data_IF_937812106831
#
_entry.id   IF_937812106831
#
_cell.length_a   1.000
_cell.length_b   1.000
_cell.length_c   1.000
_cell.angle_alpha   90.00
_cell.angle_beta   90.00
_cell.angle_gamma   90.00
#
_symmetry.space_group_name_H-M   'P 1'
#
loop_
_entity.id
_entity.type
_entity.pdbx_description
1 polymer ?
#
# COMPACT_ATOMS: atom_id res chain seq x y z
N UNK A 1 -27.12 9.15 -11.13
CA UNK A 1 -26.19 10.26 -10.93
C UNK A 1 -25.44 10.21 -9.44
N UNK A 2 -25.97 9.58 -8.43
CA UNK A 2 -24.58 9.12 -7.31
C UNK A 2 -24.27 8.03 -7.93
N UNK A 3 -24.77 6.61 -8.57
CA UNK A 3 -24.10 5.43 -8.87
C UNK A 3 -22.93 5.60 -9.80
N UNK A 4 -23.07 6.85 -10.53
CA UNK A 4 -22.54 7.22 -12.23
C UNK A 4 -21.22 7.77 -11.33
N UNK A 5 -20.65 8.62 -9.84
CA UNK A 5 -20.28 8.96 -9.40
C UNK A 5 -19.00 8.33 -8.49
N UNK A 6 -19.74 6.90 -8.39
CA UNK A 6 -19.02 6.00 -7.68
C UNK A 6 -18.34 5.00 -8.48
N UNK A 7 -18.97 4.66 -9.87
CA UNK A 7 -18.38 4.29 -10.40
C UNK A 7 -16.67 4.82 -11.14
N UNK A 8 -17.37 6.37 -11.43
CA UNK A 8 -15.85 7.28 -11.76
C UNK A 8 -15.27 7.22 -10.66
N UNK A 9 -15.44 6.92 -9.45
CA UNK A 9 -14.35 7.13 -8.48
C UNK A 9 -13.65 5.80 -8.32
N UNK A 10 -14.25 4.89 -8.51
CA UNK A 10 -13.52 3.49 -8.67
C UNK A 10 -12.92 3.06 -9.72
N UNK A 11 -13.19 3.80 -11.26
CA UNK A 11 -12.18 3.73 -12.30
C UNK A 11 -11.23 4.48 -12.21
N UNK A 12 -11.32 6.12 -11.93
CA UNK A 12 -9.88 6.78 -11.63
C UNK A 12 -9.22 6.27 -10.61
N UNK A 13 -9.46 5.90 -9.48
CA UNK A 13 -8.62 5.00 -8.36
C UNK A 13 -8.03 3.37 -9.06
N UNK A 14 -8.23 3.04 -10.09
CA UNK A 14 -7.98 1.85 -10.64
C UNK A 14 -7.15 2.33 -11.71
N UNK A 15 -7.12 3.57 -12.69
CA UNK A 15 -6.85 3.70 -13.37
C UNK A 15 -5.16 4.79 -12.71
N UNK A 16 -5.31 5.41 -11.59
CA UNK A 16 -4.07 6.27 -10.74
C UNK A 16 -3.14 4.73 -10.45
N UNK A 17 -3.70 4.06 -10.52
CA UNK A 17 -3.07 2.41 -10.19
C UNK A 17 -1.82 2.00 -10.72
N UNK A 18 -2.68 1.56 -12.13
CA UNK A 18 -2.25 1.50 -13.00
C UNK A 18 -1.08 2.39 -13.80
N UNK A 19 -1.22 3.47 -14.13
CA UNK A 19 -0.50 4.71 -14.34
C UNK A 19 1.12 4.88 -13.78
N UNK A 20 0.48 5.05 -12.07
CA UNK A 20 1.36 4.57 -11.11
C UNK A 20 2.53 3.14 -11.41
N UNK A 21 1.59 1.97 -11.46
CA UNK A 21 2.59 0.80 -12.29
C UNK A 21 3.40 0.72 -13.07
N UNK A 22 2.88 1.35 -14.14
CA UNK A 22 3.41 1.40 -15.19
C UNK A 22 4.39 2.63 -15.57
N UNK A 23 4.40 3.66 -14.59
CA UNK A 23 5.50 4.41 -14.34
C UNK A 23 6.71 4.15 -13.74
N UNK A 24 6.19 3.32 -12.73
CA UNK A 24 7.20 2.66 -11.53
C UNK A 24 8.14 1.14 -12.36
N UNK A 25 7.30 0.92 -13.40
CA UNK A 25 8.40 -0.36 -13.88
C UNK A 25 9.08 0.99 -14.67
N UNK A 26 9.24 1.89 -15.60
CA UNK A 26 9.89 3.15 -16.05
C UNK A 26 10.85 3.39 -15.75
N UNK A 27 10.24 4.30 -14.63
CA UNK A 27 11.19 4.92 -13.57
C UNK A 27 11.53 4.96 -12.50
N UNK A 28 10.72 3.75 -12.08
CA UNK A 28 10.82 3.57 -10.65
C UNK A 28 12.16 3.11 -9.88
N UNK A 29 12.48 2.87 -8.58
CA UNK A 29 13.68 1.58 -8.48
C UNK A 29 12.61 0.73 -7.93
N UNK A 30 13.66 -0.12 -7.35
CA UNK A 30 12.89 -1.77 -6.71
C UNK A 30 12.01 -1.47 -5.65
N UNK A 31 12.18 -0.52 -5.10
CA UNK A 31 10.55 -0.04 -3.98
C UNK A 31 9.84 0.80 -4.18
N UNK A 32 9.97 1.26 -5.23
CA UNK A 32 8.48 1.72 -6.21
C UNK A 32 7.65 0.76 -6.65
N UNK A 33 8.32 -0.58 -7.64
CA UNK A 33 8.40 -1.29 -8.15
C UNK A 33 7.04 -2.04 -7.25
N UNK A 34 8.08 -2.91 -6.03
CA UNK A 34 7.33 -3.48 -5.06
C UNK A 34 6.03 -2.40 -4.73
N UNK A 35 5.88 -1.32 -4.19
CA UNK A 35 4.76 -0.45 -3.57
C UNK A 35 3.54 -0.48 -4.37
N UNK A 36 4.15 -0.14 -6.07
CA UNK A 36 3.11 -0.03 -6.87
C UNK A 36 2.45 -1.70 -7.58
N UNK A 37 3.40 -2.54 -7.42
CA UNK A 37 2.85 -4.02 -7.62
C UNK A 37 2.14 -4.63 -6.73
N UNK A 38 2.24 -4.25 -5.18
CA UNK A 38 1.24 -4.67 -4.17
C UNK A 38 -0.29 -3.67 -4.36
N UNK A 39 -0.07 -2.87 -4.94
CA UNK A 39 -1.06 -1.93 -4.63
C UNK A 39 -2.19 -2.67 -6.19
N UNK A 40 -1.64 -2.94 -7.05
CA UNK A 40 -2.16 -3.47 -7.92
C UNK A 40 -2.65 -4.80 -7.54
N UNK A 41 -1.83 -5.90 -7.34
CA UNK A 41 -2.23 -6.89 -6.75
C UNK A 41 -3.50 -7.07 -5.90
N UNK A 42 -3.51 -5.94 -4.98
CA UNK A 42 -4.42 -5.45 -4.33
C UNK A 42 -6.07 -5.73 -5.63
N UNK A 43 -6.16 -4.66 -6.48
CA UNK A 43 -6.70 -4.39 -7.26
C UNK A 43 -7.44 -5.99 -7.69
N UNK A 44 -6.44 -6.54 -8.17
CA UNK A 44 -6.10 -8.35 -9.15
C UNK A 44 -7.26 -8.88 -8.32
N UNK A 45 -6.61 -8.90 -6.50
CA UNK A 45 -7.53 -9.50 -5.77
C UNK A 45 -8.68 -9.17 -5.54
N UNK A 46 -8.95 -8.04 -6.10
CA UNK A 46 -10.78 -7.85 -5.67
C UNK A 46 -11.16 -8.06 -6.17
N UNK A 47 -10.78 -8.27 -7.27
CA UNK A 47 -11.50 -8.27 -8.81
C UNK A 47 -11.94 -9.63 -8.45
N UNK A 48 -10.81 -10.44 -8.63
CA UNK A 48 -10.89 -12.23 -8.57
C UNK A 48 -11.27 -12.71 -7.27
N UNK A 49 -11.41 -12.40 -6.01
CA UNK A 49 -12.07 -12.56 -4.78
C UNK A 49 -13.96 -12.81 -5.12
N UNK A 50 -14.37 -11.00 -5.55
CA UNK A 50 -15.62 -11.47 -6.24
C UNK A 50 -15.87 -12.29 -7.06
N UNK A 51 -14.97 -12.84 -8.23
CA UNK A 51 -15.03 -13.50 -9.51
C UNK A 51 -15.45 -14.68 -8.84
N UNK A 52 -14.49 -15.24 -8.02
CA UNK A 52 -14.51 -16.60 -7.60
C UNK A 52 -15.20 -17.54 -6.20
N UNK A 53 -15.73 -16.50 -5.40
CA UNK A 53 -16.40 -16.59 -4.19
C UNK A 53 -17.90 -16.50 -4.41
N UNK A 54 -17.92 -15.85 -5.39
CA UNK A 54 -19.24 -15.32 -5.47
C UNK A 54 -20.04 -14.74 -4.54
N UNK A 55 -19.58 -14.10 -3.55
CA UNK A 55 -20.05 -13.87 -1.90
C UNK A 55 -18.84 -13.20 -0.90
N UNK A 56 -19.08 -12.99 -0.01
CA UNK A 56 -17.53 -12.75 1.17
C UNK A 56 -18.22 -13.87 2.17
N UNK A 57 -17.04 -14.32 2.57
CA UNK A 57 -17.20 -15.56 3.88
C UNK A 57 -17.05 -14.69 5.31
N UNK A 58 -18.38 -14.29 5.25
CA UNK A 58 -18.17 -13.40 6.82
C UNK A 58 -18.49 -14.42 7.91
N UNK A 59 -17.35 -14.00 8.92
CA UNK A 59 -17.65 -14.39 9.91
C UNK A 59 -17.62 -13.43 11.08
N UNK A 60 -18.62 -13.34 12.38
CA UNK A 60 -18.92 -12.72 13.03
C UNK A 60 -19.13 -10.90 12.27
N UNK A 61 -19.70 -10.82 11.22
CA UNK A 61 -19.51 -9.26 10.22
C UNK A 61 -18.35 -9.27 9.80
N UNK A 62 -17.31 -9.73 10.11
CA UNK A 62 -16.11 -9.41 9.50
C UNK A 62 -15.78 -10.25 8.09
N UNK A 63 -15.33 -9.68 6.83
CA UNK A 63 -15.38 -10.49 5.93
C UNK A 63 -13.47 -11.32 5.92
N UNK A 64 -13.46 -12.37 6.57
CA UNK A 64 -11.88 -13.48 6.39
C UNK A 64 -11.08 -12.71 5.35
N UNK A 65 -11.43 -12.75 3.98
CA UNK A 65 -10.93 -12.59 2.55
C UNK A 65 -9.89 -11.21 3.03
N UNK A 66 -10.72 -10.08 3.03
CA UNK A 66 -10.28 -8.82 3.28
C UNK A 66 -9.63 -8.45 4.69
N UNK A 67 -9.43 -9.54 5.57
CA UNK A 67 -8.27 -9.59 6.70
C UNK A 67 -7.26 -9.73 6.23
N UNK A 68 -7.32 -11.26 5.90
CA UNK A 68 -6.32 -11.75 5.31
C UNK A 68 -5.03 -11.08 4.35
N UNK A 69 -5.97 -10.66 3.40
CA UNK A 69 -4.95 -10.03 2.39
C UNK A 69 -4.55 -8.20 2.97
N UNK A 70 -5.02 -7.78 3.56
CA UNK A 70 -4.62 -6.22 4.53
C UNK A 70 -3.80 -6.28 5.30
N UNK A 71 -3.78 -7.61 6.47
CA UNK A 71 -2.26 -8.48 6.87
C UNK A 71 -1.56 -8.58 5.99
N UNK A 72 -1.73 -9.35 5.09
CA UNK A 72 -0.21 -9.79 4.23
C UNK A 72 0.18 -8.41 3.07
N UNK A 73 -0.31 -7.19 2.94
CA UNK A 73 -0.19 -6.04 2.37
C UNK A 73 0.49 -5.38 3.56
N UNK A 74 0.31 -5.14 5.18
CA UNK A 74 0.85 -4.88 6.02
C UNK A 74 2.13 -5.27 6.51
N UNK A 75 2.04 -6.10 6.05
CA UNK A 75 3.89 -7.25 6.86
C UNK A 75 4.26 -6.79 5.30
N UNK A 76 3.86 -6.53 4.33
CA UNK A 76 4.71 -6.61 2.64
C UNK A 76 5.12 -4.98 3.00
N UNK A 77 4.51 -3.96 2.79
CA UNK A 77 4.41 -2.62 3.33
C UNK A 77 5.52 -2.23 4.06
N UNK A 78 5.31 -2.73 5.18
CA UNK A 78 5.80 -2.95 6.61
C UNK A 78 7.54 -3.26 5.97
N UNK A 79 7.93 -4.50 5.81
CA UNK A 79 9.02 -5.05 5.14
C UNK A 79 9.81 -4.28 4.02
N UNK A 80 9.30 -3.39 3.50
CA UNK A 80 9.70 -2.34 2.40
C UNK A 80 9.98 -0.73 3.21
N UNK A 81 9.14 -0.74 4.14
CA UNK A 81 9.19 0.22 5.15
C UNK A 81 10.47 0.46 6.15
N UNK A 82 11.08 -0.73 6.47
CA UNK A 82 11.98 -1.24 7.34
C UNK A 82 13.59 -1.13 6.14
N UNK A 83 13.58 -1.66 5.01
CA UNK A 83 14.35 -1.88 4.15
C UNK A 83 15.32 -0.64 3.30
N UNK A 84 13.55 0.09 2.83
CA UNK A 84 13.93 0.95 1.80
C UNK A 84 14.37 2.20 2.68
N UNK A 85 15.49 2.94 1.65
CA UNK A 85 15.86 3.95 2.08
C UNK A 85 14.91 5.49 1.62
N UNK A 86 14.01 5.09 1.86
CA UNK A 86 12.57 6.54 1.73
C UNK A 86 11.63 5.98 2.99
N UNK A 87 11.36 7.39 3.38
CA UNK A 87 10.35 7.82 4.24
C UNK A 87 8.64 7.45 3.87
N UNK A 88 8.18 7.50 2.63
CA UNK A 88 6.94 7.12 2.38
C UNK A 88 6.39 5.72 2.48
N UNK A 89 6.80 4.73 2.19
CA UNK A 89 6.90 3.40 2.93
C UNK A 89 6.53 3.47 4.49
N UNK A 90 6.91 4.33 5.12
CA UNK A 90 6.27 4.25 6.51
C UNK A 90 4.63 4.51 6.54
N UNK A 91 5.16 5.99 5.88
CA UNK A 91 3.50 6.25 5.95
C UNK A 91 2.68 5.36 4.94
N UNK A 92 2.56 4.44 4.28
CA UNK A 92 1.45 3.45 4.29
C UNK A 92 1.54 2.26 4.29
N UNK A 93 2.52 1.83 5.30
CA UNK A 93 2.18 0.91 6.56
C UNK A 93 1.66 1.94 7.36
N UNK A 94 1.46 3.09 8.17
CA UNK A 94 0.79 3.10 9.07
C UNK A 94 -0.45 3.60 8.72
N UNK A 95 -0.52 3.67 7.29
CA UNK A 95 -2.17 3.58 6.76
C UNK A 95 -2.81 2.98 7.11
N UNK A 96 -2.00 1.32 6.37
CA UNK A 96 -2.56 -0.05 6.14
C UNK A 96 -2.86 -0.40 7.62
N UNK A 97 -2.41 0.06 9.04
CA UNK A 97 -2.26 -0.46 10.14
C UNK A 97 -3.89 0.07 10.62
N UNK A 98 -4.18 0.99 10.18
CA UNK A 98 -5.87 1.85 10.72
C UNK A 98 -6.64 1.03 10.01
N UNK A 99 -6.59 -0.25 8.83
CA UNK A 99 -7.09 -1.04 8.23
C UNK A 99 -7.60 -1.99 8.87
N UNK A 100 -6.10 -2.49 9.01
CA UNK A 100 -5.85 -3.83 10.30
C UNK A 100 -7.13 -3.47 11.57
N UNK A 101 -6.76 -2.16 12.07
CA UNK A 101 -7.30 -2.26 12.88
C UNK A 101 -8.75 -2.02 13.21
N UNK A 102 -9.37 -1.86 11.64
CA UNK A 102 -10.81 -1.40 11.53
C UNK A 102 -11.77 -2.89 12.05
N UNK A 103 -10.65 -3.90 11.89
CA UNK A 103 -11.71 -5.52 11.54
C UNK A 103 -11.36 -5.59 12.88
N UNK A 104 -10.35 -5.48 13.93
CA UNK A 104 -10.32 -6.01 15.33
C UNK A 104 -11.51 -4.79 16.33
N UNK A 105 -11.92 -3.52 16.03
CA UNK A 105 -12.88 -2.67 16.06
C UNK A 105 -14.31 -3.59 15.38
N UNK A 106 -14.55 -3.87 14.64
CA UNK A 106 -15.72 -4.34 14.02
C UNK A 106 -15.79 -5.75 14.83
N UNK A 107 -14.85 -6.86 15.19
CA UNK A 107 -14.86 -7.59 15.90
C UNK A 107 -15.05 -7.57 17.74
N UNK A 108 -14.65 -6.80 18.37
CA UNK A 108 -14.83 -6.18 19.16
C UNK A 108 -16.33 -5.76 19.52
N UNK A 109 -16.82 -5.09 18.41
CA UNK A 109 -17.87 -4.03 19.25
C UNK A 109 -19.43 -4.67 18.13
N UNK A 110 -19.16 -5.35 17.04
CA UNK A 110 -20.64 -5.98 16.32
C UNK A 110 -20.62 -5.13 15.63
N UNK A 111 -22.07 -4.93 15.86
CA UNK A 111 -23.06 -3.66 15.15
C UNK A 111 -23.60 -2.83 16.23
N UNK A 112 -22.43 -2.38 17.27
CA UNK A 112 -22.74 -1.59 18.53
C UNK A 112 -23.31 0.05 17.83
N UNK A 113 -23.24 0.80 18.62
CA UNK A 113 -24.33 2.05 18.99
C UNK A 113 -23.66 2.97 18.14
N UNK A 114 -22.33 2.86 17.49
CA UNK A 114 -21.39 3.98 16.79
C UNK A 114 -22.29 3.73 15.10
N UNK A 115 -22.86 2.51 14.86
CA UNK A 115 -23.65 2.52 13.09
C UNK A 115 -22.00 1.87 11.94
N UNK A 116 -22.69 1.61 11.14
CA UNK A 116 -21.74 1.15 10.51
C UNK A 116 -20.53 1.98 9.53
N UNK A 117 -21.01 3.12 10.14
CA UNK A 117 -20.21 4.48 9.41
C UNK A 117 -18.43 4.79 9.69
N UNK A 118 -18.32 4.81 11.22
CA UNK A 118 -16.96 4.40 11.28
C UNK A 118 -16.48 3.40 11.05
N UNK A 119 -16.61 2.53 10.90
CA UNK A 119 -15.65 1.57 10.44
C UNK A 119 -15.84 1.48 8.98
N UNK A 120 -16.19 1.91 7.75
CA UNK A 120 -16.67 2.00 6.69
C UNK A 120 -15.75 2.90 5.70
N UNK A 121 -15.20 4.04 7.18
CA UNK A 121 -14.50 4.75 6.96
C UNK A 121 -12.89 4.69 6.86
N UNK A 122 -12.33 3.41 8.21
CA UNK A 122 -11.48 3.03 8.52
C UNK A 122 -11.01 1.65 7.97
N UNK A 123 -11.83 1.33 6.93
CA UNK A 123 -11.66 0.50 5.94
C UNK A 123 -11.32 0.91 4.75
N UNK A 124 -12.02 1.81 4.42
CA UNK A 124 -12.05 2.35 2.97
C UNK A 124 -10.79 3.39 2.70
N UNK A 125 -10.41 4.46 3.77
CA UNK A 125 -9.85 5.64 3.77
C UNK A 125 -8.09 5.35 3.98
N UNK A 126 -7.93 4.38 4.63
CA UNK A 126 -6.19 3.67 4.54
C UNK A 126 -5.94 3.52 2.87
N UNK A 127 -6.85 2.85 2.25
CA UNK A 127 -6.14 2.34 1.05
C UNK A 127 -6.25 3.93 -0.20
N UNK A 128 -7.33 4.91 -0.19
CA UNK A 128 -6.44 5.66 -0.58
C UNK A 128 -5.35 6.93 -0.33
N UNK A 129 -5.24 6.70 1.64
CA UNK A 129 -3.67 7.63 1.79
C UNK A 129 -2.91 6.68 1.66
N UNK A 130 -2.66 5.43 1.12
CA UNK A 130 -1.47 4.67 0.67
C UNK A 130 -1.64 4.80 -1.31
N UNK A 131 -2.35 5.04 -2.29
CA UNK A 131 -1.85 5.59 -3.23
C UNK A 131 -1.87 6.81 -3.40
N UNK A 132 -2.15 7.97 -2.46
CA UNK A 132 -1.55 8.96 -2.76
C UNK A 132 -0.35 9.39 -2.09
N UNK A 133 -0.12 8.42 -0.81
CA UNK A 133 1.56 8.62 -0.69
C UNK A 133 2.45 7.81 -1.95
N UNK A 134 1.83 6.77 -2.15
CA UNK A 134 2.86 6.09 -3.29
C UNK A 134 2.98 6.88 -3.82
N UNK A 135 2.22 7.92 -4.45
CA UNK A 135 2.08 8.93 -5.83
C UNK A 135 3.14 9.96 -5.32
N UNK A 136 2.76 10.50 -3.87
CA UNK A 136 4.00 11.70 -3.72
C UNK A 136 5.27 11.15 -3.74
N UNK A 137 5.27 9.71 -2.97
CA UNK A 137 6.67 8.82 -2.85
C UNK A 137 7.34 8.73 -4.10
N UNK A 138 6.52 8.07 -5.43
CA UNK A 138 6.67 8.31 -6.45
C UNK A 138 7.42 9.47 -7.31
N UNK A 139 6.87 10.59 -6.98
CA UNK A 139 7.25 11.85 -8.04
C UNK A 139 8.28 12.48 -7.11
N UNK A 140 8.99 12.43 -5.74
CA UNK A 140 9.59 12.68 -5.21
C UNK A 140 10.77 11.78 -5.24
N UNK A 141 10.57 10.59 -5.58
CA UNK A 141 11.74 9.76 -6.37
C UNK A 141 12.20 10.03 -7.70
N UNK A 142 11.80 10.23 -8.29
CA UNK A 142 11.78 10.97 -9.78
C UNK A 142 12.55 12.32 -9.85
N UNK A 143 12.08 13.12 -9.25
CA UNK A 143 12.00 14.58 -8.91
C UNK A 143 13.83 14.62 -8.43
N UNK A 144 13.86 13.70 -7.25
CA UNK A 144 15.56 13.35 -7.01
C UNK A 144 16.69 13.10 -7.59
N UNK A 145 16.17 10.91 -8.22
CA UNK A 145 17.01 11.39 -9.43
C UNK A 145 17.55 11.87 -10.70
N UNK A 146 16.43 12.69 -11.12
CA UNK A 146 16.92 14.02 -11.70
C UNK A 146 17.45 15.22 -11.35
N UNK A 147 17.73 14.94 -10.07
CA UNK A 147 18.52 16.52 -10.06
C UNK A 147 20.11 15.64 -9.31
N UNK A 148 19.83 14.39 -8.62
CA UNK A 148 21.22 13.94 -7.99
C UNK A 148 21.80 12.83 -8.73
N UNK A 149 21.33 12.41 -9.67
CA UNK A 149 21.44 10.62 -9.93
C UNK A 149 20.81 9.85 -9.38
N UNK A 150 21.52 8.67 -9.07
CA UNK A 150 21.33 7.17 -8.97
C UNK A 150 21.66 7.07 -7.36
N UNK A 151 21.08 6.39 -6.68
CA UNK A 151 21.39 6.37 -5.26
C UNK A 151 21.06 5.40 -4.75
N UNK A 152 21.41 4.33 -3.33
CA UNK A 152 21.23 3.12 -3.20
C UNK A 152 19.60 3.29 -2.50
N UNK A 153 18.75 2.01 -3.25
CA UNK A 153 17.46 1.73 -2.84
C UNK A 153 17.23 1.44 -1.51
N UNK A 154 17.82 0.81 -1.03
CA UNK A 154 18.18 -0.04 0.16
C UNK A 154 19.47 0.30 1.42
N UNK A 155 19.08 -0.10 1.90
CA UNK A 155 19.39 1.05 3.40
C UNK A 155 20.88 -0.02 3.54
N UNK A 156 21.03 -1.05 3.53
CA UNK A 156 22.08 -2.56 3.82
C UNK A 156 22.94 -2.04 2.79
N UNK A 157 23.26 -1.48 1.70
CA UNK A 157 23.72 -1.35 0.81
C UNK A 157 25.28 -0.76 1.39
N UNK A 158 24.89 0.11 2.58
CA UNK A 158 26.49 0.77 3.82
C UNK A 158 27.05 -0.28 4.31
N UNK A 159 26.49 -1.53 4.75
CA UNK A 159 27.10 -2.10 5.94
C UNK A 159 28.61 -2.92 5.32
N UNK A 160 28.58 -2.88 3.73
CA UNK A 160 29.81 -3.84 3.55
C UNK A 160 30.70 -2.95 3.20
N UNK A 161 30.68 -1.76 3.30
CA UNK A 161 32.04 -1.08 2.70
C UNK A 161 32.64 -0.09 4.14
N UNK A 162 32.66 -0.48 5.70
CA UNK A 162 33.04 -0.59 6.77
C UNK A 162 33.92 -1.63 6.95
N UNK A 163 34.00 -2.80 6.60
CA UNK A 163 34.86 -4.06 6.45
C UNK A 163 36.75 -3.06 5.84
N UNK A 164 37.07 -2.56 7.05
CA UNK A 164 38.14 -2.48 6.57
C UNK A 164 39.78 -2.69 6.00
N UNK A 165 39.61 -1.96 4.75
CA UNK A 165 40.79 -1.55 3.84
C UNK A 165 41.35 -0.24 4.37
N UNK A 166 42.32 -0.29 5.02
CA UNK A 166 43.61 0.74 5.26
C UNK A 166 44.51 1.04 3.88
N UNK A 167 43.89 2.23 3.86
CA UNK A 167 44.53 3.20 3.10
C UNK A 167 45.99 2.97 2.83
N UNK A 168 46.64 2.35 1.98
CA UNK A 168 47.86 2.09 2.40
C UNK A 168 48.45 3.64 0.89
N UNK A 169 49.14 4.03 1.65
CA UNK A 169 50.12 5.80 1.43
C UNK A 169 51.41 4.98 0.37
#
# INVERSE_FOLDING_TARGET
>A
MFETLMDLRVQLQTAMIVILFLAALRWGAVPEKLVAGLLGAMIVFHVGYHSLVGGAVVVGGVDLGHVVVDLALLVALGAVALYANRVYPLWLTAAQLISVFSYAYRYLDGEGELGRGPYDVMATLPFYLCVLFAWVGFVRHVLRQRRHGDYPAWSRAKASRHSGEPVRN
#
